data_IF_166351785418
#
_entry.id   IF_166351785418
#
_cell.length_a   1.000
_cell.length_b   1.000
_cell.length_c   1.000
_cell.angle_alpha   90.00
_cell.angle_beta   90.00
_cell.angle_gamma   90.00
#
_symmetry.space_group_name_H-M   'P 1'
#
loop_
_entity.id
_entity.type
_entity.pdbx_description
1 polymer ?
#
# COMPACT_ATOMS: atom_id res chain seq x y z
N UNK A 1 -46.58 53.07 -35.70
CA UNK A 1 -45.32 52.78 -34.97
C UNK A 1 -45.30 52.86 -34.09
N UNK A 2 -45.14 51.66 -33.66
CA UNK A 2 -44.55 51.32 -31.68
C UNK A 2 -45.22 51.26 -30.69
N UNK A 3 -46.06 51.27 -30.35
CA UNK A 3 -46.64 50.94 -28.55
C UNK A 3 -45.18 50.28 -27.90
N UNK A 4 -44.86 51.64 -26.85
CA UNK A 4 -43.90 51.44 -25.19
C UNK A 4 -44.41 50.67 -24.23
N UNK A 5 -44.16 49.78 -23.86
CA UNK A 5 -45.62 49.28 -22.60
C UNK A 5 -44.87 49.59 -21.48
N UNK A 6 -46.05 50.16 -20.23
CA UNK A 6 -46.21 50.23 -19.11
C UNK A 6 -45.41 49.10 -18.60
N UNK A 7 -44.76 49.37 -16.89
CA UNK A 7 -44.38 48.55 -16.14
C UNK A 7 -43.22 49.40 -15.06
N UNK A 8 -43.55 50.04 -14.39
CA UNK A 8 -43.53 49.76 -12.82
C UNK A 8 -42.96 48.91 -11.78
N UNK A 9 -42.23 49.03 -11.23
CA UNK A 9 -42.64 48.43 -9.45
C UNK A 9 -40.71 48.95 -9.55
N UNK A 10 -40.79 50.17 -8.63
CA UNK A 10 -39.43 49.63 -7.11
C UNK A 10 -40.36 49.16 -5.48
N UNK A 11 -39.41 48.52 -5.27
CA UNK A 11 -38.84 48.69 -3.76
C UNK A 11 -37.90 47.92 -3.49
N UNK A 12 -36.55 48.83 -2.63
CA UNK A 12 -35.76 48.01 -1.90
C UNK A 12 -36.59 47.67 -0.60
N UNK A 13 -36.04 46.45 0.09
CA UNK A 13 -35.77 46.42 1.61
C UNK A 13 -34.75 45.32 1.53
N UNK A 14 -33.57 45.55 2.59
CA UNK A 14 -32.91 45.31 3.48
C UNK A 14 -33.49 44.16 4.48
N UNK A 15 -32.42 43.52 4.78
CA UNK A 15 -32.11 42.78 5.94
C UNK A 15 -30.77 42.20 5.78
N UNK A 16 -29.92 42.76 7.07
CA UNK A 16 -28.48 42.42 7.44
C UNK A 16 -28.89 40.93 8.47
N UNK A 17 -28.27 39.72 8.01
CA UNK A 17 -28.02 38.87 9.23
C UNK A 17 -26.29 39.28 9.62
N UNK A 18 -26.38 39.37 10.90
CA UNK A 18 -24.80 39.76 11.57
C UNK A 18 -25.03 37.97 12.14
N UNK A 19 -23.20 37.53 11.78
CA UNK A 19 -22.63 36.70 12.82
C UNK A 19 -23.40 35.18 13.26
N UNK A 20 -22.66 34.35 12.84
CA UNK A 20 -21.59 33.88 13.74
C UNK A 20 -20.68 32.58 13.20
N UNK A 21 -19.21 32.57 13.68
CA UNK A 21 -18.04 31.55 13.44
C UNK A 21 -18.52 30.22 13.70
N UNK A 22 -18.52 28.94 12.16
CA UNK A 22 -17.57 27.63 13.04
C UNK A 22 -16.81 27.78 11.56
N UNK A 23 -15.28 27.66 11.90
CA UNK A 23 -14.32 27.50 10.81
C UNK A 23 -14.91 25.28 11.13
N UNK A 24 -15.40 25.09 9.68
CA UNK A 24 -15.53 23.26 10.06
C UNK A 24 -13.89 22.93 9.15
N UNK A 25 -13.21 22.76 10.57
CA UNK A 25 -12.31 21.96 9.89
C UNK A 25 -12.47 20.74 9.15
N UNK A 26 -12.10 20.85 7.85
CA UNK A 26 -11.99 19.98 6.92
C UNK A 26 -10.98 18.90 7.11
N UNK A 27 -11.38 17.86 8.15
CA UNK A 27 -10.66 16.90 7.81
C UNK A 27 -10.52 16.13 6.75
N UNK A 28 -10.33 16.79 5.61
CA UNK A 28 -10.31 15.59 4.50
C UNK A 28 -9.20 14.89 5.16
N UNK A 29 -9.42 13.73 5.26
CA UNK A 29 -8.42 12.36 5.11
C UNK A 29 -7.94 12.50 3.53
N UNK A 30 -6.70 12.68 3.35
CA UNK A 30 -6.27 12.66 1.88
C UNK A 30 -6.24 11.23 1.67
N UNK A 31 -7.53 10.58 1.58
CA UNK A 31 -7.32 9.00 1.11
C UNK A 31 -5.88 9.43 0.25
N UNK A 32 -4.61 8.75 0.18
CA UNK A 32 -3.16 8.89 -0.38
C UNK A 32 -3.69 7.76 -1.48
N UNK A 33 -4.07 8.14 -2.88
CA UNK A 33 -4.62 7.41 -3.78
C UNK A 33 -3.15 6.68 -4.20
N UNK A 34 -3.22 5.87 -3.82
CA UNK A 34 -1.61 5.45 -4.52
C UNK A 34 -1.33 5.15 -6.35
N UNK A 35 -0.30 5.13 -6.69
CA UNK A 35 -0.39 5.41 -7.97
C UNK A 35 0.02 3.82 -8.60
N UNK A 36 -1.13 3.31 -9.20
CA UNK A 36 -0.36 1.91 -9.37
C UNK A 36 -0.03 1.66 -11.16
N UNK A 37 0.62 1.05 -11.53
CA UNK A 37 0.89 0.84 -13.31
C UNK A 37 1.05 -0.39 -12.88
N UNK A 38 0.68 -1.48 -13.50
CA UNK A 38 0.42 -2.69 -13.63
C UNK A 38 1.50 -3.06 -14.78
N UNK A 39 2.46 -3.99 -14.41
CA UNK A 39 3.44 -4.50 -15.67
C UNK A 39 3.54 -5.95 -16.08
N UNK A 40 4.35 -6.11 -17.16
CA UNK A 40 3.94 -7.90 -17.54
C UNK A 40 4.93 -9.12 -16.43
N UNK A 41 5.70 -8.46 -16.23
CA UNK A 41 6.81 -9.53 -15.37
C UNK A 41 8.00 -8.28 -14.39
N UNK A 42 8.56 -9.42 -13.44
CA UNK A 42 9.19 -9.00 -12.56
C UNK A 42 10.68 -8.47 -12.86
N UNK A 43 10.99 -8.47 -14.54
CA UNK A 43 12.01 -7.72 -14.89
C UNK A 43 11.71 -6.09 -15.20
N UNK A 44 10.45 -5.82 -15.03
CA UNK A 44 10.11 -4.42 -14.97
C UNK A 44 10.28 -3.39 -13.80
N UNK A 45 11.02 -4.44 -12.76
CA UNK A 45 11.46 -3.71 -11.39
C UNK A 45 13.11 -3.60 -11.24
N UNK A 46 13.48 -4.27 -12.48
CA UNK A 46 15.35 -4.18 -12.26
C UNK A 46 15.23 -2.47 -12.33
N UNK A 47 15.04 -1.29 -12.81
CA UNK A 47 15.30 -0.05 -12.97
C UNK A 47 15.25 0.17 -11.99
N UNK A 48 14.49 0.20 -11.35
CA UNK A 48 14.25 0.78 -9.43
C UNK A 48 15.32 0.36 -8.00
N UNK A 49 16.06 -0.64 -9.41
CA UNK A 49 17.27 -1.27 -8.20
C UNK A 49 16.60 -1.93 -7.08
N UNK A 50 15.74 -2.70 -7.65
CA UNK A 50 14.85 -3.63 -6.67
C UNK A 50 15.27 -5.15 -7.24
N UNK A 51 16.12 -5.89 -7.17
CA UNK A 51 16.35 -7.25 -7.27
C UNK A 51 15.54 -8.35 -6.58
N UNK A 52 14.30 -7.46 -6.68
CA UNK A 52 13.35 -9.08 -6.59
C UNK A 52 13.11 -9.97 -7.20
N UNK A 53 13.65 -11.17 -6.33
CA UNK A 53 13.29 -12.46 -7.63
C UNK A 53 11.76 -13.09 -6.91
N UNK A 54 11.16 -12.15 -8.12
CA UNK A 54 9.79 -12.11 -7.58
C UNK A 54 8.65 -13.16 -8.21
N UNK A 55 9.15 -14.17 -8.60
CA UNK A 55 8.33 -15.80 -8.84
C UNK A 55 7.70 -15.71 -7.62
N UNK A 56 6.18 -15.48 -7.51
CA UNK A 56 5.60 -16.26 -6.17
C UNK A 56 6.31 -17.64 -5.84
N UNK A 57 6.12 -17.77 -4.61
CA UNK A 57 6.37 -18.98 -4.04
C UNK A 57 6.16 -20.04 -4.68
N UNK A 58 6.63 -21.58 -4.89
CA UNK A 58 5.74 -22.43 -5.14
C UNK A 58 4.87 -22.79 -4.89
N UNK A 59 3.50 -22.92 -6.02
CA UNK A 59 2.39 -23.25 -5.45
C UNK A 59 1.54 -21.66 -5.62
N UNK A 60 2.21 -20.35 -5.94
CA UNK A 60 1.73 -19.22 -5.96
C UNK A 60 1.11 -18.89 -7.49
N UNK A 61 -0.60 -18.34 -7.14
CA UNK A 61 -1.28 -18.61 -8.15
C UNK A 61 -1.90 -17.23 -9.25
N UNK A 62 -2.07 -16.96 -10.28
CA UNK A 62 -2.54 -15.70 -10.56
C UNK A 62 -1.97 -14.18 -9.97
N UNK A 63 -0.55 -14.11 -10.67
CA UNK A 63 0.61 -13.31 -10.20
C UNK A 63 0.03 -12.37 -10.88
N UNK A 64 -0.19 -11.06 -10.64
CA UNK A 64 0.02 -10.09 -10.78
C UNK A 64 1.08 -8.86 -10.31
N UNK A 65 1.49 -8.10 -11.65
CA UNK A 65 2.58 -7.40 -11.56
C UNK A 65 2.36 -5.78 -11.05
N UNK A 66 2.85 -5.13 -10.32
CA UNK A 66 3.01 -3.48 -10.30
C UNK A 66 3.76 -3.12 -9.95
N UNK A 67 3.99 -1.80 -10.57
CA UNK A 67 4.94 -0.49 -9.82
C UNK A 67 3.76 0.46 -9.31
N UNK A 68 4.05 0.60 -7.75
CA UNK A 68 2.83 1.67 -6.89
C UNK A 68 3.93 2.69 -6.43
N UNK A 69 3.19 3.84 -6.67
CA UNK A 69 3.96 5.30 -5.89
C UNK A 69 5.51 5.27 -6.74
N UNK A 70 5.33 4.99 -8.20
CA UNK A 70 6.86 4.81 -8.84
C UNK A 70 7.97 4.20 -8.14
N UNK A 71 8.09 3.94 -7.40
CA UNK A 71 9.04 3.49 -6.27
C UNK A 71 8.96 1.99 -5.61
N UNK A 72 7.54 1.53 -6.10
CA UNK A 72 7.16 0.13 -4.85
C UNK A 72 7.11 -0.89 -5.89
N UNK A 73 7.81 -2.13 -5.96
CA UNK A 73 7.52 -3.17 -6.64
C UNK A 73 6.47 -3.67 -6.01
N UNK A 74 6.02 -4.36 -6.73
CA UNK A 74 4.54 -4.92 -6.09
C UNK A 74 3.94 -6.34 -6.48
N UNK A 75 3.96 -7.63 -5.94
CA UNK A 75 2.89 -8.52 -6.61
C UNK A 75 1.88 -9.29 -5.74
N UNK A 76 0.84 -9.04 -6.54
CA UNK A 76 -0.43 -9.58 -5.96
C UNK A 76 -1.00 -11.01 -6.57
N UNK A 77 -0.23 -12.22 -5.38
CA UNK A 77 -0.72 -13.62 -5.90
C UNK A 77 -1.63 -14.61 -5.12
N UNK A 78 -2.16 -15.79 -4.95
CA UNK A 78 -3.39 -16.42 -4.47
C UNK A 78 -2.26 -17.73 -4.37
N UNK A 79 -2.16 -17.72 -2.85
CA UNK A 79 -1.28 -19.28 -2.24
C UNK A 79 -2.42 -19.77 -1.27
N UNK A 80 -3.07 -21.28 -1.01
CA UNK A 80 -3.56 -21.85 -0.11
C UNK A 80 -5.11 -21.32 0.07
N UNK A 81 -5.65 -20.72 -1.97
CA UNK A 81 -6.68 -19.85 -1.83
C UNK A 81 -6.56 -18.51 -0.73
N UNK A 82 -5.75 -17.87 0.03
CA UNK A 82 -6.06 -16.88 0.39
C UNK A 82 -4.91 -15.63 -0.60
N UNK A 83 -5.46 -14.29 -0.40
CA UNK A 83 -4.47 -13.58 -1.36
C UNK A 83 -3.23 -12.95 -0.23
N UNK A 84 -2.04 -12.78 -1.28
CA UNK A 84 -0.60 -12.05 -0.71
C UNK A 84 -0.45 -10.78 -1.78
N UNK A 85 -0.10 -9.61 -0.72
CA UNK A 85 0.68 -8.87 -1.45
C UNK A 85 2.04 -8.86 -1.07
N UNK A 86 2.99 -8.69 -2.00
CA UNK A 86 4.56 -8.77 -2.14
C UNK A 86 4.69 -7.31 -2.35
N UNK A 87 5.49 -6.86 -1.66
CA UNK A 87 6.00 -5.59 -1.26
C UNK A 87 7.82 -5.67 -1.25
N UNK A 88 8.29 -4.56 -2.20
CA UNK A 88 9.74 -4.00 -1.56
C UNK A 88 10.13 -2.81 -2.33
N UNK A 89 10.75 -1.92 -1.59
CA UNK A 89 11.19 -1.17 -2.23
C UNK A 89 12.15 -0.02 -1.61
N UNK A 90 13.32 0.38 -2.12
CA UNK A 90 14.24 1.32 -0.97
C UNK A 90 13.80 2.73 -0.50
N UNK A 91 12.55 2.86 -0.57
CA UNK A 91 11.87 4.22 0.35
C UNK A 91 10.58 3.24 1.49
N UNK A 92 11.43 3.43 2.32
CA UNK A 92 10.28 2.61 3.68
C UNK A 92 9.08 3.39 3.92
N UNK A 93 9.19 4.98 3.56
CA UNK A 93 7.74 5.78 3.78
C UNK A 93 6.79 5.32 2.65
N UNK A 94 7.08 5.04 1.16
CA UNK A 94 6.31 4.57 0.61
C UNK A 94 6.00 3.22 0.78
N UNK A 95 7.18 2.18 0.80
CA UNK A 95 6.30 0.80 1.61
C UNK A 95 5.25 0.84 2.60
N UNK A 96 5.62 1.92 3.88
CA UNK A 96 4.78 1.71 4.51
C UNK A 96 3.26 2.57 4.54
N UNK A 97 3.13 3.42 3.81
CA UNK A 97 2.05 4.34 3.40
C UNK A 97 0.76 3.56 3.20
N UNK A 98 1.15 2.31 2.77
CA UNK A 98 -0.29 1.20 2.28
C UNK A 98 -1.15 0.60 3.32
N UNK A 99 -0.41 0.91 4.62
CA UNK A 99 -0.93 -0.32 6.15
C UNK A 99 -1.58 1.04 6.93
N UNK A 100 -1.22 2.58 6.67
CA UNK A 100 -2.06 3.09 7.71
C UNK A 100 -0.91 2.80 9.10
N UNK A 101 -1.93 3.06 10.34
CA UNK A 101 -2.04 2.62 11.42
C UNK A 101 -1.76 1.54 11.89
N UNK A 102 -0.67 0.80 12.01
CA UNK A 102 -0.28 -0.61 12.65
C UNK A 102 0.30 -0.59 14.27
N UNK A 103 0.04 -2.27 14.74
CA UNK A 103 1.01 -2.20 15.83
C UNK A 103 1.71 -3.63 15.73
N UNK A 104 2.75 -4.07 16.31
CA UNK A 104 3.59 -5.06 16.23
C UNK A 104 2.64 -6.23 17.04
N UNK A 105 2.74 -6.96 16.51
CA UNK A 105 1.97 -8.28 17.20
C UNK A 105 2.83 -9.23 18.44
N UNK A 106 3.63 -8.89 18.63
CA UNK A 106 4.33 -9.52 18.79
C UNK A 106 5.12 -10.95 18.94
N UNK A 107 4.95 -11.48 17.71
CA UNK A 107 5.23 -12.88 17.04
C UNK A 107 6.31 -12.28 15.70
N UNK A 108 7.07 -11.72 15.95
CA UNK A 108 8.59 -11.26 15.61
C UNK A 108 9.31 -12.70 15.46
N UNK A 109 10.15 -12.95 14.17
CA UNK A 109 10.56 -14.08 14.23
C UNK A 109 11.96 -13.62 13.45
N UNK A 110 13.29 -14.76 13.49
CA UNK A 110 14.29 -14.49 13.09
C UNK A 110 14.71 -15.32 12.00
N UNK A 111 14.85 -15.27 10.93
CA UNK A 111 15.34 -16.57 9.86
C UNK A 111 16.81 -16.75 9.83
N UNK A 112 17.00 -17.34 10.39
CA UNK A 112 18.10 -18.30 11.11
C UNK A 112 19.52 -18.17 10.15
N UNK A 113 19.49 -18.62 9.05
CA UNK A 113 20.47 -18.57 7.83
C UNK A 113 21.35 -17.47 7.35
N UNK A 114 20.54 -16.47 7.50
CA UNK A 114 21.38 -14.39 7.30
C UNK A 114 21.07 -13.91 8.43
N UNK A 115 20.50 -14.42 10.03
CA UNK A 115 20.20 -13.53 10.63
C UNK A 115 19.33 -12.35 10.35
N UNK A 116 18.02 -13.07 9.81
CA UNK A 116 17.23 -11.33 9.48
C UNK A 116 16.18 -11.12 10.28
N UNK A 117 16.00 -10.66 11.26
CA UNK A 117 15.04 -10.10 12.14
C UNK A 117 13.41 -9.96 11.26
N UNK A 118 12.57 -10.52 11.50
CA UNK A 118 11.22 -10.09 10.60
C UNK A 118 10.32 -9.82 11.84
N UNK A 119 9.63 -8.09 11.73
CA UNK A 119 9.02 -7.95 12.54
C UNK A 119 7.70 -8.63 11.94
N UNK A 120 6.33 -8.52 12.86
CA UNK A 120 5.11 -9.15 12.57
C UNK A 120 4.59 -8.15 12.89
N UNK A 121 3.57 -7.23 12.08
CA UNK A 121 2.50 -6.54 12.26
C UNK A 121 1.00 -6.80 11.77
N UNK A 122 0.22 -5.70 12.57
CA UNK A 122 -1.24 -6.10 11.93
C UNK A 122 -1.54 -4.39 11.96
N UNK A 123 -2.58 -4.22 11.11
CA UNK A 123 -3.19 -2.94 10.82
C UNK A 123 -4.39 -3.04 11.85
N UNK A 124 -4.99 -1.58 11.79
CA UNK A 124 -6.46 -1.41 12.44
C UNK A 124 -7.13 -1.78 11.59
N UNK A 125 -7.73 -2.15 10.40
CA UNK A 125 -8.14 -3.03 9.42
C UNK A 125 -7.80 -4.93 8.91
N UNK A 126 -7.47 -5.08 10.42
CA UNK A 126 -7.10 -6.59 10.87
C UNK A 126 -6.13 -7.41 9.38
N UNK A 127 -5.64 -6.63 8.37
CA UNK A 127 -4.53 -6.88 7.51
C UNK A 127 -3.08 -7.55 8.30
N UNK A 128 -2.80 -8.71 8.63
CA UNK A 128 -1.68 -8.78 8.99
C UNK A 128 -0.45 -8.98 7.93
N UNK A 129 0.49 -8.09 8.49
CA UNK A 129 2.03 -8.25 7.60
C UNK A 129 3.34 -8.75 8.12
N UNK A 130 4.23 -8.91 7.36
CA UNK A 130 6.18 -9.11 7.99
C UNK A 130 6.64 -8.20 7.42
N UNK A 131 7.58 -7.67 8.15
CA UNK A 131 8.27 -6.14 7.28
C UNK A 131 10.04 -6.85 7.69
N UNK A 132 10.65 -7.18 7.18
CA UNK A 132 12.36 -7.24 6.91
C UNK A 132 13.30 -6.68 6.38
N UNK A 133 14.52 -6.72 6.23
CA UNK A 133 15.42 -5.65 5.25
C UNK A 133 16.23 -6.45 5.22
N UNK A 134 16.81 -6.29 3.67
CA UNK A 134 18.06 -7.00 3.22
C UNK A 134 18.89 -5.45 2.49
N UNK A 135 19.92 -5.21 3.13
CA UNK A 135 21.18 -4.00 2.37
C UNK A 135 20.05 -2.83 2.65
N UNK A 136 19.30 -2.16 1.44
CA UNK A 136 19.31 -1.12 1.42
C UNK A 136 17.52 -0.85 0.81
N UNK A 137 17.26 -2.54 1.06
CA UNK A 137 15.87 -2.71 0.40
C UNK A 137 14.82 -3.39 1.27
N UNK A 138 13.92 -2.85 1.40
CA UNK A 138 12.43 -2.87 2.37
C UNK A 138 11.60 -4.39 1.77
N UNK A 139 11.27 -5.01 2.49
CA UNK A 139 10.29 -6.00 2.21
C UNK A 139 9.24 -6.06 3.12
N UNK A 140 8.08 -6.19 2.06
CA UNK A 140 6.80 -6.56 3.05
C UNK A 140 5.95 -7.85 2.22
N UNK A 141 5.65 -8.41 3.30
CA UNK A 141 4.43 -9.84 2.82
C UNK A 141 3.18 -9.24 3.40
N UNK A 142 2.24 -9.36 2.73
CA UNK A 142 0.62 -9.48 3.91
C UNK A 142 -0.42 -9.81 3.35
N UNK A 143 -1.34 -9.83 3.90
CA UNK A 143 -2.86 -10.95 3.72
C UNK A 143 -3.64 -10.04 4.38
N UNK A 144 -5.14 -10.44 4.17
CA UNK A 144 -6.17 -9.78 4.57
C UNK A 144 -6.89 -11.25 4.92
N UNK A 145 -6.45 -12.32 4.50
CA UNK A 145 -6.98 -13.81 5.22
C UNK A 145 -6.82 -13.70 7.15
N UNK A 146 -7.85 -14.56 7.03
CA UNK A 146 -8.83 -14.81 8.74
C UNK A 146 -7.54 -15.61 9.36
N UNK A 147 -6.98 -16.72 8.46
CA UNK A 147 -5.97 -17.26 9.62
C UNK A 147 -4.85 -16.93 8.60
N UNK A 148 -3.22 -16.76 9.21
CA UNK A 148 -2.03 -16.01 8.85
C UNK A 148 -1.32 -17.13 8.91
N UNK A 149 -1.56 -18.58 8.85
CA UNK A 149 -0.26 -19.56 9.18
C UNK A 149 0.93 -19.58 8.17
N UNK A 150 0.41 -19.17 6.86
CA UNK A 150 1.20 -19.32 6.30
C UNK A 150 2.42 -18.13 6.22
N UNK A 151 2.11 -17.29 6.53
CA UNK A 151 2.44 -15.56 6.37
C UNK A 151 3.83 -15.74 7.11
N UNK A 152 4.51 -16.56 8.10
CA UNK A 152 5.70 -17.17 8.33
C UNK A 152 6.44 -17.59 7.32
N UNK A 153 5.77 -18.69 7.30
CA UNK A 153 6.48 -19.59 6.02
C UNK A 153 7.19 -18.87 4.79
N UNK A 154 6.11 -18.12 4.24
CA UNK A 154 6.23 -17.39 2.89
C UNK A 154 7.26 -16.34 3.18
N UNK A 155 7.22 -15.67 4.46
CA UNK A 155 8.38 -14.78 4.40
C UNK A 155 9.59 -15.13 4.61
N UNK A 156 9.73 -16.48 5.30
CA UNK A 156 11.21 -17.23 5.31
C UNK A 156 11.42 -17.68 3.44
N UNK A 157 10.27 -18.09 3.15
CA UNK A 157 10.66 -18.21 1.78
C UNK A 157 11.20 -17.30 0.85
N UNK A 158 10.72 -16.00 0.78
CA UNK A 158 10.94 -14.98 -0.39
C UNK A 158 12.54 -14.53 0.12
N UNK A 159 12.73 -14.29 2.01
CA UNK A 159 14.30 -14.10 2.29
C UNK A 159 15.18 -14.93 1.50
N UNK A 160 14.96 -16.74 1.81
CA UNK A 160 15.87 -17.36 1.14
C UNK A 160 16.25 -17.30 -0.02
N UNK A 161 15.01 -17.16 -1.03
CA UNK A 161 14.97 -16.45 -2.69
C UNK A 161 16.17 -15.31 -2.79
N UNK A 162 15.83 -14.43 -2.00
CA UNK A 162 16.58 -12.77 -1.93
C UNK A 162 17.87 -13.76 -2.45
N UNK A 163 18.57 -14.40 -1.00
CA UNK A 163 19.63 -14.49 -0.92
C UNK A 163 20.68 -15.10 -1.94
N UNK A 164 19.31 -16.42 -2.49
CA UNK A 164 20.16 -17.47 -3.17
C UNK A 164 20.49 -16.76 -4.94
N UNK A 165 20.06 -15.71 -4.99
CA UNK A 165 20.26 -14.84 -5.86
C UNK A 165 21.18 -14.21 -6.31
N UNK A 166 21.88 -13.98 -4.77
CA UNK A 166 23.19 -12.74 -4.75
C UNK A 166 24.23 -13.79 -4.92
N UNK A 167 24.30 -15.31 -4.33
CA UNK A 167 25.08 -16.03 -4.85
C UNK A 167 25.84 -16.56 -6.09
N UNK A 168 25.49 -16.23 -7.02
CA UNK A 168 25.28 -17.04 -8.16
C UNK A 168 26.20 -15.94 -9.10
#
# INVERSE_FOLDING_TARGET
MMRLFISLVTVLFLASCTASNKKEEDNTVSEVVADYVQVDSPNSFIPLGIGITVAPPEHGQNAKYFIANKDVAEVNFDYMNNNYTYRASKNTNNLLSFYGDYINSGKNFTEEENNIVVEYNTTSNNEKFTLWRVDDIYYILSTQAEDDKDLTNLSSLYIKSIHWNKNK
#
